data_IF_828992228545
#
_entry.id   IF_828992228545
#
_cell.length_a   1.000
_cell.length_b   1.000
_cell.length_c   1.000
_cell.angle_alpha   90.00
_cell.angle_beta   90.00
_cell.angle_gamma   90.00
#
_symmetry.space_group_name_H-M   'P 1'
#
loop_
_entity.id
_entity.type
_entity.pdbx_description
1 polymer ?
#
# COMPACT_ATOMS: atom_id res chain seq x y z
N UNK A 1 -8.52 35.86 5.35
CA UNK A 1 -7.36 34.99 4.75
C UNK A 1 -7.05 34.00 4.81
N UNK A 2 -7.72 33.42 6.10
CA UNK A 2 -7.66 31.98 5.72
C UNK A 2 -8.50 31.03 5.14
N UNK A 3 -9.13 30.97 4.71
CA UNK A 3 -10.34 30.57 4.33
C UNK A 3 -9.88 30.24 2.57
N UNK A 4 -9.48 31.70 1.96
CA UNK A 4 -9.54 31.69 0.52
C UNK A 4 -8.28 30.84 0.30
N UNK A 5 -7.01 30.81 0.83
CA UNK A 5 -5.71 30.25 0.15
C UNK A 5 -6.12 28.62 1.15
N UNK A 6 -7.23 27.81 1.40
CA UNK A 6 -6.95 26.84 1.72
C UNK A 6 -7.81 25.77 0.83
N UNK A 7 -9.06 27.37 -0.21
CA UNK A 7 -9.98 27.20 -1.26
C UNK A 7 -8.97 26.63 -2.43
N UNK A 8 -8.07 27.32 -2.72
CA UNK A 8 -7.46 27.50 -3.67
C UNK A 8 -6.60 25.82 -3.73
N UNK A 9 -5.72 25.86 -2.63
CA UNK A 9 -4.97 24.98 -2.96
C UNK A 9 -5.79 23.45 -2.95
N UNK A 10 -7.17 23.03 -2.89
CA UNK A 10 -8.18 21.99 -3.05
C UNK A 10 -8.48 21.92 -3.80
N UNK A 11 -8.25 23.10 -5.02
CA UNK A 11 -8.59 23.62 -6.08
C UNK A 11 -7.37 22.27 -7.34
N UNK A 12 -6.69 23.73 -6.99
CA UNK A 12 -5.08 23.07 -7.87
C UNK A 12 -4.48 21.77 -8.00
N UNK A 13 -4.37 21.62 -6.50
CA UNK A 13 -3.68 20.33 -6.31
C UNK A 13 -3.90 19.13 -7.04
N UNK A 14 -5.44 18.89 -7.23
CA UNK A 14 -6.00 17.92 -8.12
C UNK A 14 -6.06 18.22 -9.32
N UNK A 15 -5.76 19.10 -10.02
CA UNK A 15 -5.67 19.54 -11.42
C UNK A 15 -4.25 19.24 -11.79
N UNK A 16 -3.01 19.71 -10.90
CA UNK A 16 -1.71 19.40 -10.87
C UNK A 16 -1.73 17.84 -11.67
N UNK A 17 -2.51 17.33 -9.87
CA UNK A 17 -1.66 16.17 -10.42
C UNK A 17 -2.93 15.25 -11.42
N UNK A 18 -3.76 15.74 -11.99
CA UNK A 18 -4.44 15.28 -12.99
C UNK A 18 -3.47 15.17 -14.47
N UNK A 19 -3.17 16.40 -14.34
CA UNK A 19 -1.97 16.74 -15.52
C UNK A 19 -0.64 15.67 -15.49
N UNK A 20 0.11 15.51 -14.14
CA UNK A 20 1.04 15.13 -14.13
C UNK A 20 0.81 13.20 -14.46
N UNK A 21 -0.57 12.95 -14.06
CA UNK A 21 -0.36 11.76 -14.29
C UNK A 21 -0.54 11.42 -16.06
N UNK A 22 -1.00 12.49 -16.59
CA UNK A 22 -1.36 12.65 -18.18
C UNK A 22 0.24 11.89 -18.55
N UNK A 23 0.60 13.19 -18.29
CA UNK A 23 2.64 12.98 -18.59
C UNK A 23 3.30 12.28 -18.45
N UNK A 24 2.38 11.01 -17.21
CA UNK A 24 3.20 10.25 -17.05
C UNK A 24 2.53 8.57 -17.88
N UNK A 25 1.75 9.23 -18.89
CA UNK A 25 1.46 8.03 -19.77
C UNK A 25 0.03 7.80 -19.30
N UNK A 26 -1.14 8.09 -18.42
CA UNK A 26 -2.16 7.72 -17.88
C UNK A 26 -3.46 7.91 -19.28
N UNK A 27 -3.93 6.90 -20.11
CA UNK A 27 -4.51 6.79 -21.42
C UNK A 27 -5.64 8.01 -20.82
N UNK A 28 -6.04 8.97 -21.58
CA UNK A 28 -7.26 9.62 -21.99
C UNK A 28 -8.89 8.95 -20.86
N UNK A 29 -8.73 8.37 -21.44
CA UNK A 29 -10.13 7.76 -20.65
C UNK A 29 -9.58 7.75 -19.01
N UNK A 30 -9.10 7.35 -18.43
CA UNK A 30 -7.98 7.56 -16.90
C UNK A 30 -8.61 8.84 -16.85
N UNK A 31 -8.27 9.61 -17.50
CA UNK A 31 -8.08 11.10 -16.96
C UNK A 31 -9.47 11.81 -17.14
N UNK A 32 -10.38 11.16 -17.66
CA UNK A 32 -11.72 11.15 -18.29
C UNK A 32 -12.45 11.02 -16.54
N UNK A 33 -12.21 9.84 -16.07
CA UNK A 33 -12.38 9.15 -15.18
C UNK A 33 -12.13 9.88 -13.76
N UNK A 34 -11.02 10.26 -13.74
CA UNK A 34 -10.52 11.29 -12.57
C UNK A 34 -10.90 12.59 -12.69
N UNK A 35 -11.19 12.99 -13.75
CA UNK A 35 -12.26 14.49 -13.37
C UNK A 35 -13.91 14.20 -13.05
N UNK A 36 -14.15 13.58 -13.74
CA UNK A 36 -16.01 12.59 -13.32
C UNK A 36 -15.65 12.40 -12.21
N UNK A 37 -14.82 11.65 -11.26
CA UNK A 37 -14.32 11.48 -10.10
C UNK A 37 -14.46 12.86 -9.15
N UNK A 38 -13.62 13.73 -9.70
CA UNK A 38 -13.31 14.70 -8.83
C UNK A 38 -14.63 15.45 -8.52
N UNK A 39 -15.37 15.71 -9.84
CA UNK A 39 -16.71 16.40 -9.85
C UNK A 39 -17.58 15.80 -8.86
N UNK A 40 -17.53 14.71 -8.67
CA UNK A 40 -18.59 13.78 -7.85
C UNK A 40 -18.61 14.02 -6.84
N UNK A 41 -16.93 14.23 -6.31
CA UNK A 41 -16.83 14.40 -4.69
C UNK A 41 -16.66 16.11 -4.07
N UNK A 42 -16.64 16.79 -5.21
CA UNK A 42 -17.53 18.25 -4.93
C UNK A 42 -18.71 18.12 -4.72
N UNK A 43 -19.35 17.66 -5.61
CA UNK A 43 -20.95 17.80 -5.50
C UNK A 43 -21.26 17.02 -4.20
N UNK A 44 -21.31 16.22 -4.33
CA UNK A 44 -21.40 15.23 -2.86
C UNK A 44 -20.91 15.70 -1.18
N UNK A 45 -19.92 16.66 -1.61
CA UNK A 45 -19.24 17.50 -0.33
C UNK A 45 -20.28 18.76 -0.08
N UNK A 46 -20.65 18.88 -1.29
CA UNK A 46 -21.63 20.75 -1.33
C UNK A 46 -23.22 20.09 -0.67
N UNK A 47 -23.37 19.01 -0.96
CA UNK A 47 -24.70 18.71 -0.73
C UNK A 47 -24.43 18.17 0.69
N UNK A 48 -23.48 17.86 1.73
CA UNK A 48 -23.33 17.81 2.78
C UNK A 48 -23.51 15.96 3.13
N UNK A 49 -23.34 15.51 1.85
CA UNK A 49 -23.50 13.72 1.57
C UNK A 49 -22.18 13.20 2.36
N UNK A 50 -21.07 13.80 2.17
CA UNK A 50 -19.63 13.42 2.69
C UNK A 50 -19.80 13.22 4.27
N UNK A 51 -20.45 14.24 4.79
CA UNK A 51 -21.08 14.29 6.69
C UNK A 51 -21.79 12.96 6.86
N UNK A 52 -22.72 12.81 6.41
CA UNK A 52 -23.58 11.78 6.40
C UNK A 52 -22.88 10.24 6.31
N UNK A 53 -21.65 9.82 5.76
CA UNK A 53 -20.96 8.90 5.43
C UNK A 53 -19.34 9.19 6.71
N UNK A 54 -19.67 9.80 7.11
CA UNK A 54 -18.39 10.48 7.73
C UNK A 54 -17.48 9.78 6.88
N UNK A 55 -17.46 10.89 6.16
CA UNK A 55 -16.24 10.71 4.84
C UNK A 55 -15.83 12.11 4.72
N UNK A 56 -14.80 12.09 4.74
CA UNK A 56 -14.07 13.46 4.22
C UNK A 56 -12.75 13.82 3.15
N UNK A 57 -13.19 14.44 2.24
CA UNK A 57 -12.20 14.48 0.85
C UNK A 57 -11.04 15.09 1.03
N UNK A 58 -9.92 14.66 0.94
CA UNK A 58 -8.53 14.19 1.25
C UNK A 58 -7.75 14.85 -0.08
N UNK A 59 -6.84 15.74 0.10
CA UNK A 59 -5.82 16.13 -1.08
C UNK A 59 -6.78 16.45 -2.75
N UNK A 60 -8.34 17.11 -2.36
CA UNK A 60 -8.94 16.94 -3.62
C UNK A 60 -9.54 15.93 -4.47
N UNK A 61 -8.70 14.79 -4.42
CA UNK A 61 -9.33 13.64 -5.32
C UNK A 61 -9.55 11.91 -4.19
N UNK A 62 -8.87 11.72 -3.24
CA UNK A 62 -8.80 10.60 -2.42
C UNK A 62 -10.40 11.21 -1.62
N UNK A 63 -10.89 10.16 -1.42
CA UNK A 63 -12.19 10.06 -0.02
C UNK A 63 -11.83 9.00 0.68
N UNK A 64 -11.94 9.20 1.95
CA UNK A 64 -11.28 9.07 3.44
C UNK A 64 -12.43 8.52 4.01
N UNK A 65 -13.27 7.49 4.19
CA UNK A 65 -14.47 6.83 4.65
C UNK A 65 -13.85 6.36 6.11
N UNK A 66 -14.39 6.95 6.86
CA UNK A 66 -13.65 6.59 8.53
C UNK A 66 -15.26 5.26 9.08
N UNK A 67 -14.69 4.20 9.93
CA UNK A 67 -15.63 3.43 10.54
C UNK A 67 -15.06 2.76 11.77
N UNK A 68 -15.97 2.71 12.70
CA UNK A 68 -15.76 1.89 13.97
C UNK A 68 -15.97 0.62 13.89
N UNK A 69 -16.15 -0.07 12.89
CA UNK A 69 -16.53 -1.73 12.92
C UNK A 69 -15.11 -2.39 12.84
N UNK A 70 -13.70 -1.80 12.71
CA UNK A 70 -12.64 -2.35 13.03
C UNK A 70 -12.13 -2.47 14.32
N UNK A 71 -12.47 -2.03 15.06
CA UNK A 71 -12.23 -1.97 17.05
C UNK A 71 -12.34 -3.08 17.19
N UNK A 72 -13.54 -4.20 16.92
CA UNK A 72 -14.17 -5.17 17.52
C UNK A 72 -12.78 -5.98 17.26
N UNK A 73 -12.51 -6.21 15.80
CA UNK A 73 -11.25 -6.81 15.32
C UNK A 73 -10.16 -6.98 16.15
N UNK A 74 -9.93 -5.68 16.78
CA UNK A 74 -8.54 -4.89 16.84
C UNK A 74 -8.80 -5.48 18.53
N UNK A 75 -9.64 -5.13 19.49
CA UNK A 75 -9.88 -5.57 20.60
C UNK A 75 -9.89 -7.23 21.11
N UNK A 76 -9.83 -7.74 20.17
CA UNK A 76 -10.23 -9.26 20.38
C UNK A 76 -8.54 -9.73 20.09
N UNK A 77 -7.56 -9.20 18.84
CA UNK A 77 -6.40 -9.66 18.43
C UNK A 77 -5.11 -9.00 19.69
N UNK A 78 -5.45 -7.86 20.16
CA UNK A 78 -4.97 -6.97 21.25
C UNK A 78 -4.76 -7.74 22.70
N UNK A 79 -5.49 -8.33 22.72
CA UNK A 79 -5.78 -9.50 24.07
C UNK A 79 -4.72 -10.34 24.03
N UNK A 80 -3.45 -10.42 23.23
CA UNK A 80 -2.61 -11.32 23.04
C UNK A 80 -1.25 -10.63 23.45
N UNK A 81 -1.43 -9.40 24.63
CA UNK A 81 -0.24 -8.55 25.14
C UNK A 81 1.09 -8.73 24.56
N UNK A 82 1.53 -10.01 25.48
CA UNK A 82 2.76 -10.54 25.64
C UNK A 82 3.40 -10.89 24.19
N UNK A 83 2.43 -11.30 23.52
CA UNK A 83 2.79 -11.77 22.01
C UNK A 83 3.12 -10.52 20.98
N UNK A 84 2.52 -9.51 21.42
CA UNK A 84 2.17 -8.30 20.27
C UNK A 84 3.74 -7.65 20.55
N UNK A 85 3.58 -7.24 22.21
CA UNK A 85 4.67 -6.85 22.43
C UNK A 85 6.31 -7.32 22.07
N UNK A 86 6.17 -8.47 22.52
CA UNK A 86 7.74 -9.22 21.51
C UNK A 86 7.06 -8.94 20.08
N UNK A 87 6.24 -9.39 19.25
CA UNK A 87 6.55 -9.15 17.73
C UNK A 87 6.60 -7.54 17.78
N UNK A 88 6.32 -6.31 18.17
CA UNK A 88 6.58 -5.04 17.86
C UNK A 88 8.34 -4.94 18.30
N UNK A 89 9.09 -5.72 18.70
CA UNK A 89 10.47 -6.05 19.47
C UNK A 89 11.42 -6.67 18.21
N UNK A 90 10.72 -7.61 17.89
CA UNK A 90 11.02 -8.41 16.83
C UNK A 90 11.09 -7.71 15.35
N UNK A 91 9.62 -6.89 15.56
CA UNK A 91 9.79 -5.78 14.16
C UNK A 91 11.34 -5.01 14.40
N UNK A 92 11.14 -4.16 15.82
CA UNK A 92 12.56 -3.21 15.17
C UNK A 92 13.66 -3.84 14.87
N UNK A 93 14.01 -4.48 15.53
CA UNK A 93 15.58 -5.48 14.61
C UNK A 93 14.88 -6.12 13.06
N UNK A 94 14.01 -6.28 12.81
CA UNK A 94 13.28 -6.80 11.53
C UNK A 94 13.82 -5.35 10.86
N UNK A 95 13.44 -4.27 10.81
CA UNK A 95 13.29 -2.92 10.05
C UNK A 95 14.60 -2.69 10.19
N UNK A 96 15.57 -2.83 10.97
CA UNK A 96 17.05 -2.05 11.18
C UNK A 96 17.48 -3.02 10.06
N UNK A 97 17.45 -4.68 10.16
CA UNK A 97 18.04 -5.19 9.33
C UNK A 97 17.77 -5.53 7.72
N UNK A 98 16.57 -4.98 7.41
CA UNK A 98 15.92 -4.44 6.48
C UNK A 98 16.95 -3.38 5.60
N UNK A 99 16.45 -2.13 6.51
CA UNK A 99 17.08 -0.98 6.23
C UNK A 99 18.83 -1.15 5.78
N UNK A 100 19.70 -1.80 6.87
CA UNK A 100 20.97 -2.06 6.42
C UNK A 100 20.91 -2.54 4.78
N UNK A 101 20.08 -3.93 4.59
CA UNK A 101 20.29 -4.45 3.35
C UNK A 101 20.09 -3.49 2.35
N UNK A 102 18.90 -2.39 2.35
CA UNK A 102 18.75 -1.83 1.32
C UNK A 102 19.39 -0.88 1.10
N UNK A 103 19.96 -0.70 2.67
CA UNK A 103 20.97 0.90 2.12
C UNK A 103 22.35 0.08 1.39
N UNK A 104 22.51 -0.92 1.47
CA UNK A 104 23.82 -2.12 1.43
C UNK A 104 23.54 -1.38 -0.57
N UNK A 105 22.28 -2.90 -0.47
CA UNK A 105 21.93 -2.84 -2.45
C UNK A 105 21.75 -1.57 -2.90
N UNK A 106 21.29 -0.87 -2.39
CA UNK A 106 21.56 0.85 -3.13
C UNK A 106 22.51 1.28 -3.62
N UNK A 107 23.98 1.35 -2.88
CA UNK A 107 25.10 1.37 -3.20
C UNK A 107 25.71 0.58 -4.16
N UNK A 108 25.17 -0.76 -3.76
CA UNK A 108 25.93 -1.39 -4.74
C UNK A 108 25.25 -1.51 -6.17
N UNK A 109 24.26 -1.27 -6.27
CA UNK A 109 23.53 -1.21 -7.82
C UNK A 109 24.01 0.72 -8.23
N UNK A 110 23.87 1.55 -7.45
CA UNK A 110 24.06 2.77 -8.17
C UNK A 110 25.68 2.37 -8.56
N UNK A 111 27.06 1.89 -7.85
CA UNK A 111 28.06 1.23 -8.08
C UNK A 111 27.88 1.20 -9.44
N UNK A 112 27.56 -0.32 -9.55
CA UNK A 112 27.29 -0.99 -10.83
C UNK A 112 26.39 -0.72 -11.88
N UNK A 113 26.03 0.11 -11.39
CA UNK A 113 25.61 1.20 -12.79
C UNK A 113 26.48 2.11 -13.01
N UNK A 114 27.26 2.50 -12.28
CA UNK A 114 28.34 3.54 -12.60
C UNK A 114 29.65 3.14 -13.28
N UNK A 115 30.12 1.59 -13.18
CA UNK A 115 31.16 0.64 -14.08
C UNK A 115 29.97 0.39 -15.20
N UNK A 116 29.36 -0.14 -15.10
CA UNK A 116 28.42 -0.42 -16.28
C UNK A 116 27.16 -0.32 -16.50
N UNK A 117 27.03 1.21 -17.21
CA UNK A 117 25.82 1.60 -17.29
C UNK A 117 25.06 0.71 -18.30
N UNK A 118 23.81 0.91 -18.14
CA UNK A 118 22.98 -0.01 -19.05
C UNK A 118 22.77 0.53 -20.33
N UNK A 119 22.47 -0.15 -21.21
CA UNK A 119 22.85 -0.32 -22.47
C UNK A 119 20.87 0.59 -23.52
N UNK A 120 20.32 0.52 -22.68
CA UNK A 120 18.91 0.54 -22.78
C UNK A 120 17.93 1.15 -21.51
N UNK A 121 17.66 2.42 -21.94
CA UNK A 121 16.84 3.32 -20.60
C UNK A 121 15.39 2.59 -20.36
N UNK A 122 14.97 1.86 -19.09
CA UNK A 122 14.09 1.96 -18.67
C UNK A 122 13.12 2.83 -19.05
N UNK A 123 11.65 1.99 -19.52
CA UNK A 123 10.33 3.37 -20.02
C UNK A 123 10.10 3.96 -18.91
N UNK A 124 9.73 5.04 -18.97
CA UNK A 124 9.04 6.14 -17.82
C UNK A 124 7.63 5.26 -16.69
N UNK A 125 7.63 5.00 -17.84
CA UNK A 125 6.04 4.07 -17.08
C UNK A 125 6.36 3.05 -16.30
N UNK A 126 7.67 1.81 -16.73
CA UNK A 126 8.12 1.14 -15.60
C UNK A 126 8.98 1.53 -14.90
N UNK A 127 9.26 2.53 -14.73
CA UNK A 127 9.96 2.70 -13.35
C UNK A 127 9.14 2.86 -12.03
N UNK A 128 7.78 2.92 -12.03
CA UNK A 128 6.81 3.21 -11.20
C UNK A 128 5.85 1.54 -11.19
N UNK A 129 6.35 1.30 -9.92
CA UNK A 129 5.36 -0.24 -10.02
C UNK A 129 3.89 -0.11 -9.71
N UNK A 130 3.26 0.53 -10.72
CA UNK A 130 1.77 0.45 -11.17
C UNK A 130 0.62 -0.03 -11.17
N UNK A 131 0.06 -1.01 -10.99
CA UNK A 131 -1.00 -1.87 -11.34
C UNK A 131 -1.56 -1.39 -12.42
N UNK A 132 -1.91 -1.93 -13.89
CA UNK A 132 -2.27 -1.65 -14.92
C UNK A 132 -1.52 -0.15 -15.57
N UNK A 133 -0.55 0.26 -14.97
CA UNK A 133 0.13 1.15 -16.03
C UNK A 133 1.55 1.03 -16.41
N UNK A 134 2.01 0.04 -15.61
CA UNK A 134 3.65 -0.93 -15.73
C UNK A 134 3.39 -1.64 -16.71
N UNK A 135 4.24 -2.21 -17.49
CA UNK A 135 3.85 -2.76 -19.01
C UNK A 135 3.45 -4.15 -18.47
N UNK A 136 4.19 -4.49 -16.95
CA UNK A 136 4.63 -6.36 -17.01
C UNK A 136 3.47 -6.68 -15.93
N UNK A 137 3.09 -5.71 -15.17
CA UNK A 137 1.89 -5.88 -14.17
C UNK A 137 0.48 -6.07 -14.20
N UNK A 138 -0.24 -6.87 -14.43
CA UNK A 138 -1.49 -6.59 -14.35
C UNK A 138 -2.16 -5.83 -13.54
N UNK A 139 -3.63 -5.23 -13.63
CA UNK A 139 -4.14 -4.35 -12.91
C UNK A 139 -4.66 -5.44 -11.70
N UNK A 140 -5.54 -6.33 -12.19
CA UNK A 140 -6.48 -6.96 -11.01
C UNK A 140 -5.47 -7.28 -9.76
N UNK A 141 -4.88 -8.68 -9.99
CA UNK A 141 -4.34 -9.25 -8.68
C UNK A 141 -3.46 -8.52 -8.32
N UNK A 142 -2.23 -7.65 -8.26
CA UNK A 142 -1.40 -6.80 -7.61
C UNK A 142 -2.47 -5.87 -6.94
N UNK A 143 -3.41 -5.18 -7.64
CA UNK A 143 -4.14 -4.37 -7.07
C UNK A 143 -4.84 -4.95 -5.50
N UNK A 144 -5.71 -6.14 -6.04
CA UNK A 144 -6.14 -6.73 -4.58
C UNK A 144 -4.85 -7.06 -3.90
N UNK A 145 -3.75 -7.52 -3.84
CA UNK A 145 -2.64 -7.90 -3.37
C UNK A 145 -2.67 -6.73 -2.25
N UNK A 146 -2.04 -5.65 -3.49
CA UNK A 146 -1.75 -4.31 -2.32
C UNK A 146 -3.20 -4.00 -1.19
N UNK A 147 -4.49 -4.01 -1.58
CA UNK A 147 -5.78 -3.58 -0.47
C UNK A 147 -5.31 -4.50 0.59
N UNK A 148 -4.98 -5.63 0.39
CA UNK A 148 -4.72 -6.72 1.60
C UNK A 148 -3.40 -6.25 2.08
N UNK A 149 -2.50 -5.86 1.63
CA UNK A 149 -1.45 -5.26 2.20
C UNK A 149 -1.48 -4.44 3.08
N UNK A 150 -2.48 -3.01 2.57
CA UNK A 150 -2.64 -1.93 2.62
C UNK A 150 -3.61 -2.39 4.26
N UNK A 151 -4.53 -3.12 4.75
CA UNK A 151 -5.36 -3.45 5.19
C UNK A 151 -4.30 -3.79 6.60
N UNK A 152 -3.74 -4.99 6.19
CA UNK A 152 -2.69 -5.63 7.78
C UNK A 152 -2.15 -5.06 8.08
N UNK A 153 -1.36 -4.00 7.08
CA UNK A 153 -0.09 -2.66 7.12
C UNK A 153 -0.68 -2.09 8.14
N UNK A 154 -1.89 -1.36 8.53
CA UNK A 154 -2.95 -0.07 8.93
C UNK A 154 -3.05 -1.07 10.47
N UNK A 155 -4.13 -2.64 10.43
CA UNK A 155 -3.78 -3.41 11.45
C UNK A 155 -2.55 -3.51 12.84
N UNK A 156 -1.42 -3.68 11.70
CA UNK A 156 -0.38 -3.50 12.46
C UNK A 156 0.48 -2.25 13.24
N UNK A 157 0.01 -1.24 12.61
CA UNK A 157 0.10 -0.35 13.62
C UNK A 157 -1.12 -0.05 14.76
N UNK A 158 -2.53 -0.19 14.23
CA UNK A 158 -3.20 -0.20 15.05
C UNK A 158 -3.37 -1.44 16.19
N UNK A 159 -2.91 -2.56 16.38
CA UNK A 159 -2.46 -3.76 17.26
C UNK A 159 -1.92 -3.00 18.58
N UNK A 160 -0.65 -2.52 17.62
CA UNK A 160 0.55 -2.28 18.84
C UNK A 160 0.09 -1.18 19.37
N UNK A 161 -0.48 -0.33 18.97
CA UNK A 161 -1.05 1.10 19.57
C UNK A 161 -1.87 0.61 21.07
N UNK A 162 -2.89 -0.46 20.24
CA UNK A 162 -3.65 -0.45 21.89
C UNK A 162 -3.29 -1.61 22.54
N UNK A 163 -2.19 -2.36 22.36
CA UNK A 163 -1.25 -3.26 23.31
C UNK A 163 -0.55 -1.98 23.64
N UNK A 164 -0.20 -0.83 23.40
CA UNK A 164 0.45 0.39 24.65
C UNK A 164 -0.86 0.94 25.04
N UNK A 165 -2.09 0.68 25.43
CA UNK A 165 -3.49 1.25 25.74
C UNK A 165 -3.73 2.57 25.12
N UNK A 166 -3.33 2.79 24.06
CA UNK A 166 -3.59 4.17 22.85
C UNK A 166 -4.92 3.73 22.28
N UNK A 167 -5.98 4.82 22.79
CA UNK A 167 -6.74 5.11 22.01
C UNK A 167 -6.85 4.78 20.42
N UNK A 168 -7.76 4.56 19.75
CA UNK A 168 -7.89 4.29 18.49
C UNK A 168 -8.78 5.15 17.90
N UNK A 169 -9.04 6.70 17.29
CA UNK A 169 -9.64 7.64 17.18
C UNK A 169 -10.63 7.34 15.86
N UNK A 170 -9.76 6.97 14.72
CA UNK A 170 -10.73 5.78 13.79
C UNK A 170 -9.94 5.37 13.13
N UNK A 171 -10.49 4.21 12.39
CA UNK A 171 -10.26 3.27 10.76
C UNK A 171 -10.76 3.90 9.75
N UNK A 172 -10.50 3.48 8.66
CA UNK A 172 -11.00 3.87 7.62
C UNK A 172 -10.61 3.40 6.16
N UNK A 173 -10.92 3.90 5.44
CA UNK A 173 -10.47 3.55 4.20
C UNK A 173 -10.18 4.73 3.31
N UNK A 174 -8.95 4.96 1.95
CA UNK A 174 -8.76 5.75 1.06
C UNK A 174 -9.61 5.54 -0.06
N UNK A 175 -10.43 6.18 -0.52
CA UNK A 175 -10.92 5.44 -2.08
C UNK A 175 -10.43 6.65 -3.12
N UNK A 176 -9.95 6.11 -3.99
CA UNK A 176 -9.49 6.91 -5.64
C UNK A 176 -10.54 6.47 -6.82
N UNK A 177 -11.52 7.13 -7.30
CA UNK A 177 -12.44 6.45 -7.93
C UNK A 177 -13.07 5.58 -7.23
N UNK A 178 -13.92 4.36 -7.56
CA UNK A 178 -14.14 2.97 -6.80
C UNK A 178 -13.35 2.17 -6.37
N UNK A 179 -11.85 2.39 -7.16
CA UNK A 179 -11.00 1.28 -5.87
C UNK A 179 -10.31 1.76 -4.78
N UNK A 180 -10.35 1.05 -4.05
CA UNK A 180 -9.57 1.28 -2.92
C UNK A 180 -8.15 1.33 -2.49
N UNK A 181 -7.64 2.82 -2.48
CA UNK A 181 -6.05 2.75 -2.54
C UNK A 181 -5.39 2.29 -1.19
N UNK A 182 -5.94 2.32 -0.05
CA UNK A 182 -5.51 1.70 1.30
C UNK A 182 -6.56 2.06 2.54
N UNK A 183 -6.03 1.15 3.10
CA UNK A 183 -6.58 1.93 4.81
C UNK A 183 -5.86 2.34 5.60
N UNK A 184 -6.35 3.02 6.91
CA UNK A 184 -5.53 3.92 7.59
C UNK A 184 -6.22 3.67 8.95
N UNK A 185 -5.29 4.05 9.93
CA UNK A 185 -5.18 3.73 11.46
C UNK A 185 -5.01 5.68 12.23
N UNK A 186 -5.89 5.81 12.90
CA UNK A 186 -5.77 7.16 13.62
C UNK A 186 -5.55 6.80 14.73
N UNK A 187 -4.57 6.66 15.62
CA UNK A 187 -4.59 7.25 16.94
C UNK A 187 -4.88 8.13 17.83
N UNK A 188 -4.90 8.46 18.71
CA UNK A 188 -4.84 9.31 19.38
C UNK A 188 -3.60 10.91 19.59
N UNK A 189 -3.62 11.05 18.86
CA UNK A 189 -2.48 12.45 18.71
C UNK A 189 -1.30 11.99 19.86
N UNK A 190 -2.03 13.06 21.15
CA UNK A 190 -1.65 12.93 22.41
C UNK A 190 -0.88 11.65 23.29
N UNK A 191 -1.52 10.84 22.70
CA UNK A 191 -1.34 9.54 23.68
C UNK A 191 0.25 9.20 22.53
N UNK A 192 0.07 9.47 21.20
CA UNK A 192 1.06 9.03 20.60
C UNK A 192 2.45 9.82 20.86
N UNK A 193 2.05 11.45 20.95
CA UNK A 193 3.04 12.02 21.29
C UNK A 193 3.97 12.10 22.51
N UNK A 194 3.12 11.63 23.60
CA UNK A 194 3.50 11.29 24.93
C UNK A 194 4.28 9.94 25.34
N UNK A 195 3.74 8.91 24.86
CA UNK A 195 4.55 7.65 24.66
C UNK A 195 6.04 7.34 24.56
N UNK A 196 6.98 6.43 25.06
CA UNK A 196 8.09 6.43 25.31
C UNK A 196 8.60 6.07 24.16
N UNK A 197 9.81 6.52 23.57
CA UNK A 197 10.25 6.37 22.43
C UNK A 197 10.17 4.97 21.58
N UNK A 198 10.22 3.87 22.66
CA UNK A 198 10.18 2.61 22.88
C UNK A 198 9.31 2.02 22.17
N UNK A 199 7.92 2.10 22.29
CA UNK A 199 6.68 2.12 22.18
C UNK A 199 6.30 2.53 20.59
N UNK A 200 6.85 3.99 20.60
CA UNK A 200 6.14 4.42 18.92
C UNK A 200 6.94 3.62 18.07
N UNK A 201 8.17 2.98 18.36
CA UNK A 201 9.32 2.89 17.37
C UNK A 201 8.63 0.79 17.16
N UNK A 202 8.04 0.55 17.88
CA UNK A 202 7.26 -0.82 18.22
C UNK A 202 6.21 -0.58 16.80
N UNK A 203 5.34 0.66 17.03
CA UNK A 203 4.12 0.67 16.31
C UNK A 203 4.69 0.98 14.95
N UNK A 204 5.25 2.05 14.78
CA UNK A 204 5.58 2.21 13.45
C UNK A 204 6.82 1.10 12.99
N UNK A 205 7.65 0.11 13.34
CA UNK A 205 7.81 -1.21 12.48
C UNK A 205 7.16 -1.83 12.17
N UNK A 206 6.09 -1.96 13.41
CA UNK A 206 5.01 -3.63 13.06
C UNK A 206 4.34 -3.63 12.04
N UNK A 207 3.96 -2.69 11.00
CA UNK A 207 2.99 -2.40 10.40
C UNK A 207 4.37 -3.09 9.15
N UNK A 208 5.30 -2.48 8.37
CA UNK A 208 6.48 -2.92 7.57
C UNK A 208 6.51 -4.42 7.97
N UNK A 209 6.85 -4.82 9.21
CA UNK A 209 7.14 -6.25 9.44
C UNK A 209 5.98 -7.13 9.36
N UNK A 210 4.60 -6.99 9.95
CA UNK A 210 3.51 -7.59 9.83
C UNK A 210 3.19 -8.18 7.76
N UNK A 211 3.51 -7.30 6.95
CA UNK A 211 3.65 -7.02 5.84
C UNK A 211 4.63 -8.14 5.24
N UNK A 212 6.11 -8.04 5.53
CA UNK A 212 7.10 -8.83 5.09
C UNK A 212 6.87 -10.17 6.13
N UNK A 213 6.34 -10.53 7.05
CA UNK A 213 5.77 -11.98 7.65
C UNK A 213 4.63 -12.56 6.89
N UNK A 214 3.53 -11.91 6.62
CA UNK A 214 2.50 -12.43 5.56
C UNK A 214 3.49 -12.64 4.22
N UNK A 215 3.83 -11.91 3.60
CA UNK A 215 4.55 -12.04 2.50
C UNK A 215 4.99 -13.63 2.32
N UNK A 216 6.26 -13.55 3.19
CA UNK A 216 6.51 -15.13 3.58
C UNK A 216 5.66 -16.25 3.66
N UNK A 217 4.90 -16.05 4.79
CA UNK A 217 3.69 -16.87 4.92
C UNK A 217 2.83 -17.24 3.20
N UNK A 218 2.74 -16.44 2.51
CA UNK A 218 2.03 -16.87 1.35
C UNK A 218 3.31 -17.58 0.20
N UNK A 219 4.60 -16.86 0.37
CA UNK A 219 5.32 -17.43 -0.42
C UNK A 219 5.55 -19.40 0.16
N UNK A 220 5.81 -19.59 1.28
CA UNK A 220 5.54 -20.87 1.86
C UNK A 220 4.70 -21.66 1.26
N UNK A 221 3.15 -20.76 1.07
CA UNK A 221 1.97 -21.74 1.01
C UNK A 221 1.85 -22.04 -0.82
N UNK A 222 2.79 -20.72 -1.94
CA UNK A 222 2.86 -21.15 -2.57
C UNK A 222 3.95 -21.83 -2.58
N UNK A 223 4.84 -22.04 -2.70
CA UNK A 223 5.82 -23.17 -2.46
C UNK A 223 5.32 -24.60 -2.24
N UNK A 224 4.70 -24.56 -0.93
CA UNK A 224 3.70 -26.32 -0.97
C UNK A 224 3.12 -26.31 -1.84
N UNK A 225 2.23 -25.54 -2.22
CA UNK A 225 1.27 -25.76 -3.47
C UNK A 225 1.58 -26.08 -4.72
N UNK A 226 2.72 -25.20 -5.58
CA UNK A 226 3.59 -25.23 -6.17
C UNK A 226 4.34 -27.64 -6.39
N UNK A 227 4.64 -27.55 -4.82
CA UNK A 227 5.49 -28.39 -4.97
C UNK A 227 4.47 -29.93 -4.87
N UNK A 228 3.37 -29.92 -4.65
CA UNK A 228 1.77 -30.60 -4.69
C UNK A 228 1.50 -30.88 -6.35
N UNK A 229 1.58 -29.07 -6.79
CA UNK A 229 1.36 -29.65 -7.97
C UNK A 229 2.05 -30.65 -9.35
N UNK A 230 3.49 -30.46 -8.65
CA UNK A 230 4.63 -30.68 -9.36
C UNK A 230 4.55 -32.26 -8.91
N UNK A 231 4.72 -32.80 -8.02
CA UNK A 231 4.19 -34.13 -7.54
C UNK A 231 3.10 -35.08 -8.24
N UNK A 232 1.86 -34.15 -8.09
CA UNK A 232 0.37 -34.69 -8.95
C UNK A 232 0.81 -34.82 -10.07
N UNK A 233 1.29 -33.94 -11.00
CA UNK A 233 1.44 -34.06 -12.25
C UNK A 233 3.11 -34.10 -12.45
N UNK A 234 3.51 -35.45 -12.76
CA UNK A 234 5.10 -35.25 -13.20
C UNK A 234 5.49 -35.25 -14.96
N UNK A 235 6.43 -34.21 -14.91
CA UNK A 235 6.41 -34.14 -16.45
C UNK A 235 7.07 -32.57 -16.51
N UNK A 236 7.47 -32.15 -17.69
CA UNK A 236 7.80 -30.44 -18.04
C UNK A 236 6.23 -30.77 -19.15
N UNK A 237 5.92 -29.20 -18.43
CA UNK A 237 5.00 -28.57 -19.53
C UNK A 237 5.44 -27.65 -20.31
N UNK A 238 5.67 -27.81 -21.59
CA UNK A 238 6.02 -26.48 -22.60
C UNK A 238 5.16 -25.32 -22.69
N UNK A 239 4.94 -24.02 -21.85
CA UNK A 239 3.85 -23.02 -22.58
C UNK A 239 4.19 -22.30 -23.60
N UNK A 240 5.61 -22.54 -24.33
CA UNK A 240 5.63 -22.01 -25.98
C UNK A 240 6.48 -23.21 -26.40
N UNK A 241 6.93 -23.42 -27.34
CA UNK A 241 7.78 -23.86 -28.29
C UNK A 241 8.42 -23.06 -29.64
N UNK A 242 9.51 -22.93 -29.22
CA UNK A 242 9.62 -21.86 -30.28
C UNK A 242 9.67 -22.74 -32.01
N UNK A 243 9.30 -22.22 -32.97
CA UNK A 243 8.70 -23.18 -34.10
C UNK A 243 10.45 -23.16 -34.86
N UNK A 244 10.58 -24.62 -35.07
CA UNK A 244 12.38 -25.07 -35.39
C UNK A 244 12.58 -25.15 -34.65
N UNK A 245 12.67 -25.29 -33.04
CA UNK A 245 13.03 -25.97 -32.33
C UNK A 245 13.14 -27.38 -32.16
N UNK A 246 13.90 -28.61 -31.59
CA UNK A 246 13.80 -29.48 -31.51
C UNK A 246 12.79 -30.31 -30.38
N UNK A 247 11.98 -29.40 -30.17
CA UNK A 247 10.94 -29.27 -29.17
C UNK A 247 9.38 -29.53 -29.56
N UNK A 248 9.28 -29.50 -31.04
CA UNK A 248 8.29 -29.61 -31.95
C UNK A 248 8.25 -30.57 -32.60
N UNK A 249 9.52 -31.51 -32.33
CA UNK A 249 9.15 -33.13 -32.73
C UNK A 249 8.68 -33.83 -31.46
#
# INVERSE_FOLDING_TARGET
>A
MKGEDASLTSHLLPMISIYFFYMLGLPIWGVIIMIIWYTTLIYLENNGILDEWNATRMLGFILMIRTNKGRIILDKLSKYRKFWIGFGEFSIWLCYLIMFGVMILLVTSAIMTALSPPQEAIPTKDLLLIPGVTSFVPLWWPGIALVIALVIHEYGHAIQARVHGMRAKSFGLLLLGPLPMGAFFEPELQEMTRAPRRERLRIYAAAPSINIVATYFVLILLSATASGFVAANPGMHAHAIVVGSGAEE
#
